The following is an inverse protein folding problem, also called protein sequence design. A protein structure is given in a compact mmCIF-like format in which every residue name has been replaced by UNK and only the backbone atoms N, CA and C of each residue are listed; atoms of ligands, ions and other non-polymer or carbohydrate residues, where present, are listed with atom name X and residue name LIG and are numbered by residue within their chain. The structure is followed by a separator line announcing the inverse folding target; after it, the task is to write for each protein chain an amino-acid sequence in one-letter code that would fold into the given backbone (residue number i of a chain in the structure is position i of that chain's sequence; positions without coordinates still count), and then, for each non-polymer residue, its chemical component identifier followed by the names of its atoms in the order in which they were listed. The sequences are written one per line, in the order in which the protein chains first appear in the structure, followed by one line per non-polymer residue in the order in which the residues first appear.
data_IF_652411106347
#
_entry.id   IF_652411106347
#
_cell.length_a   1.000
_cell.length_b   1.000
_cell.length_c   1.000
_cell.angle_alpha   90.00
_cell.angle_beta   90.00
_cell.angle_gamma   90.00
#
_symmetry.space_group_name_H-M   'P 1'
#
loop_
_entity.id
_entity.type
_entity.pdbx_description
1 polymer ?
#
# COMPACT_ATOMS: atom_id res chain seq x y z
N UNK A 1 12.63 -8.98 -1.81
CA UNK A 1 11.19 -9.72 -1.70
C UNK A 1 10.77 -9.34 -3.38
N UNK A 2 10.58 -8.22 -3.69
CA UNK A 2 9.98 -8.47 -5.47
C UNK A 2 10.82 -9.05 -6.18
N UNK A 3 11.95 -9.26 -6.39
CA UNK A 3 12.84 -9.99 -7.49
C UNK A 3 12.76 -11.47 -7.42
N UNK A 4 12.60 -12.08 -6.49
CA UNK A 4 11.91 -13.24 -6.16
C UNK A 4 10.55 -13.58 -6.57
N UNK A 5 9.08 -12.69 -6.11
CA UNK A 5 8.33 -12.41 -6.48
C UNK A 5 8.27 -12.81 -7.84
N UNK A 6 8.66 -11.51 -8.42
CA UNK A 6 8.78 -11.45 -10.11
C UNK A 6 9.02 -12.87 -10.91
N UNK A 7 10.39 -14.15 -10.31
CA UNK A 7 10.58 -14.62 -11.01
C UNK A 7 9.52 -15.63 -10.29
N UNK A 8 9.44 -16.00 -9.70
CA UNK A 8 7.56 -16.98 -9.17
C UNK A 8 6.76 -16.86 -9.76
N UNK A 9 6.18 -15.87 -9.98
CA UNK A 9 5.01 -15.30 -11.05
C UNK A 9 5.28 -15.42 -12.12
N UNK A 10 6.44 -15.16 -12.74
CA UNK A 10 6.52 -15.56 -14.26
C UNK A 10 6.50 -17.16 -14.66
N UNK A 11 6.89 -18.00 -13.61
CA UNK A 11 6.58 -19.52 -14.26
C UNK A 11 5.07 -19.80 -13.72
N UNK A 12 4.26 -20.75 -14.96
CA UNK A 12 3.04 -20.85 -14.21
C UNK A 12 3.04 -21.94 -13.39
N UNK A 13 3.83 -23.00 -13.36
CA UNK A 13 4.08 -24.01 -12.25
C UNK A 13 3.81 -23.43 -10.65
N UNK A 14 4.79 -22.32 -10.35
CA UNK A 14 5.11 -21.91 -8.99
C UNK A 14 3.97 -20.24 -9.10
N UNK A 15 3.55 -19.94 -10.07
CA UNK A 15 2.68 -18.74 -10.10
C UNK A 15 1.22 -18.84 -8.84
N UNK A 16 0.70 -20.10 -8.59
CA UNK A 16 -0.42 -19.74 -7.55
C UNK A 16 0.26 -19.96 -6.05
N UNK A 17 1.44 -20.32 -5.85
CA UNK A 17 2.21 -20.49 -4.80
C UNK A 17 2.71 -18.79 -4.17
N UNK A 18 3.25 -17.79 -5.50
CA UNK A 18 3.41 -16.62 -5.39
C UNK A 18 1.98 -15.87 -5.08
N UNK A 19 1.48 -15.80 -6.12
CA UNK A 19 0.46 -14.98 -5.98
C UNK A 19 -0.12 -14.55 -4.66
N UNK A 20 -0.94 -15.45 -3.57
CA UNK A 20 -1.22 -15.52 -2.15
C UNK A 20 0.02 -14.79 -1.25
N UNK A 21 1.29 -14.89 -1.62
CA UNK A 21 2.65 -13.71 -1.15
C UNK A 21 2.02 -12.31 -1.00
N UNK A 22 1.47 -11.75 -2.05
CA UNK A 22 1.39 -10.52 -2.18
C UNK A 22 1.03 -9.64 -1.23
N UNK A 23 -0.52 -9.96 -0.58
CA UNK A 23 -0.46 -9.19 0.43
C UNK A 23 0.42 -9.42 1.87
N UNK A 24 1.21 -10.52 1.92
CA UNK A 24 2.34 -10.74 2.65
C UNK A 24 3.10 -9.86 2.85
N UNK A 25 4.02 -9.63 1.46
CA UNK A 25 4.69 -8.76 1.80
C UNK A 25 4.30 -7.09 1.35
N UNK A 26 2.73 -6.79 1.01
CA UNK A 26 2.48 -5.42 1.52
C UNK A 26 2.59 -5.41 3.31
N UNK A 27 1.59 -6.35 3.66
CA UNK A 27 1.67 -6.38 5.38
C UNK A 27 3.17 -5.94 5.90
N UNK A 28 3.92 -7.01 5.38
CA UNK A 28 5.45 -7.13 6.04
C UNK A 28 5.94 -5.40 5.49
N UNK A 29 5.79 -4.44 4.68
CA UNK A 29 6.16 -3.38 4.31
C UNK A 29 5.53 -2.39 5.22
N UNK A 30 4.21 -2.74 5.29
CA UNK A 30 2.98 -1.82 6.61
C UNK A 30 3.83 -1.74 7.45
N UNK A 31 4.42 -3.27 8.32
CA UNK A 31 4.75 -3.25 9.37
C UNK A 31 6.09 -2.20 9.96
N UNK A 32 6.77 -2.51 8.60
CA UNK A 32 8.57 -1.96 8.51
C UNK A 32 7.98 -0.64 8.72
N UNK A 33 7.35 0.13 8.00
CA UNK A 33 6.63 1.77 8.27
C UNK A 33 6.13 1.95 9.85
N UNK A 34 5.07 1.17 10.14
CA UNK A 34 4.63 1.48 11.37
C UNK A 34 5.44 1.36 12.66
N UNK A 35 6.91 0.22 12.40
CA UNK A 35 7.95 0.42 13.36
C UNK A 35 8.69 1.51 13.34
N UNK A 36 8.83 2.26 12.36
CA UNK A 36 9.66 3.46 11.88
C UNK A 36 8.76 4.82 12.85
N UNK A 37 7.62 4.64 12.21
CA UNK A 37 7.19 5.95 12.91
C UNK A 37 6.33 6.00 14.21
N UNK A 38 6.63 4.55 14.80
CA UNK A 38 6.36 4.34 16.33
C UNK A 38 6.42 5.01 17.43
N UNK A 39 7.60 5.66 17.15
CA UNK A 39 8.45 7.35 18.13
C UNK A 39 7.09 8.37 18.19
N UNK A 40 6.85 8.59 16.83
CA UNK A 40 5.63 9.80 16.72
C UNK A 40 4.65 9.31 16.53
N UNK A 41 3.24 9.46 17.79
CA UNK A 41 1.92 9.31 17.51
C UNK A 41 1.28 10.19 16.26
N UNK A 42 1.71 10.97 16.47
CA UNK A 42 0.83 12.35 14.88
C UNK A 42 1.47 11.26 13.55
N UNK A 43 2.52 11.01 14.00
CA UNK A 43 2.86 10.24 12.38
C UNK A 43 2.26 9.10 12.13
N UNK A 44 2.13 8.27 13.07
CA UNK A 44 0.90 7.00 13.05
C UNK A 44 -0.50 7.31 12.72
N UNK A 45 -0.71 8.49 13.36
CA UNK A 45 -2.32 8.82 13.14
C UNK A 45 -2.47 9.52 11.86
N UNK A 46 -1.24 9.91 11.16
CA UNK A 46 -1.57 10.87 9.83
C UNK A 46 -1.18 9.51 8.69
N UNK A 47 -0.60 8.09 9.12
CA UNK A 47 -0.63 7.09 8.39
C UNK A 47 -2.08 6.47 7.81
N UNK A 48 -2.47 6.07 9.02
CA UNK A 48 -3.75 5.69 8.74
C UNK A 48 -5.25 6.48 8.50
N UNK A 49 -5.11 8.00 8.44
CA UNK A 49 -5.71 8.71 7.78
C UNK A 49 -5.52 8.94 6.22
N UNK A 50 -4.16 8.69 6.09
CA UNK A 50 -4.01 8.47 4.65
C UNK A 50 -4.35 7.10 4.13
N UNK A 51 -4.22 6.21 4.90
CA UNK A 51 -4.16 4.92 4.43
C UNK A 51 -6.09 4.78 3.96
N UNK A 52 -7.03 5.19 4.91
CA UNK A 52 -8.41 5.79 5.15
C UNK A 52 -9.01 6.64 4.17
N UNK A 53 -8.09 7.14 3.31
CA UNK A 53 -8.31 8.30 2.39
C UNK A 53 -7.95 7.91 0.97
N UNK A 54 -6.35 6.93 1.34
CA UNK A 54 -6.34 6.60 -0.23
C UNK A 54 -7.24 5.27 -0.18
N UNK A 55 -7.90 4.72 0.47
CA UNK A 55 -8.61 3.53 0.35
C UNK A 55 -10.23 4.28 -0.02
N UNK A 56 -10.65 5.08 0.45
CA UNK A 56 -11.44 5.73 -0.12
C UNK A 56 -11.65 6.08 -1.65
N UNK A 57 -10.41 7.25 -1.75
CA UNK A 57 -10.68 7.72 -3.37
C UNK A 57 -10.16 6.14 -4.32
N UNK A 58 -9.61 4.98 -4.01
CA UNK A 58 -9.68 4.09 -4.63
C UNK A 58 -11.43 3.34 -4.56
N UNK A 59 -12.13 3.36 -4.11
CA UNK A 59 -13.29 2.66 -3.74
C UNK A 59 -14.47 3.84 -4.63
N UNK A 60 -13.90 5.29 -4.76
CA UNK A 60 -14.45 5.97 -5.82
C UNK A 60 -14.22 5.55 -7.18
N UNK A 61 -12.81 5.37 -7.13
CA UNK A 61 -12.25 4.88 -8.20
C UNK A 61 -13.15 3.72 -9.43
N UNK A 62 -12.95 2.57 -8.43
CA UNK A 62 -13.26 1.83 -8.74
C UNK A 62 -14.91 1.71 -9.36
N UNK A 63 -15.49 2.15 -8.36
CA UNK A 63 -17.35 2.47 -8.25
C UNK A 63 -17.69 3.26 -9.66
N UNK A 64 -16.65 4.30 -10.01
CA UNK A 64 -17.36 5.46 -10.59
C UNK A 64 -16.12 4.97 -12.46
N UNK A 65 -15.15 4.16 -12.17
CA UNK A 65 -14.22 3.82 -13.92
C UNK A 65 -13.98 5.01 -14.15
N UNK A 66 -13.83 6.59 -13.50
CA UNK A 66 -13.65 7.65 -14.22
C UNK A 66 -12.06 8.02 -13.36
N UNK A 67 -11.63 7.49 -12.42
CA UNK A 67 -10.11 8.00 -11.94
C UNK A 67 -9.35 7.41 -12.44
N UNK A 68 -9.42 5.59 -12.48
CA UNK A 68 -8.43 5.19 -12.94
C UNK A 68 -9.05 4.11 -13.98
N UNK A 69 -9.95 4.14 -14.67
CA UNK A 69 -10.55 3.37 -15.18
C UNK A 69 -11.32 2.37 -14.79
N UNK A 70 -11.91 1.39 -15.52
CA UNK A 70 -12.63 0.27 -14.94
C UNK A 70 -11.54 -1.07 -15.32
N UNK A 71 -11.69 -1.43 -13.68
CA UNK A 71 -10.63 -2.60 -13.21
C UNK A 71 -11.26 -3.42 -11.84
N UNK A 72 -10.90 -4.71 -11.91
CA UNK A 72 -11.47 -5.35 -10.35
C UNK A 72 -10.91 -5.80 -9.93
N UNK A 73 -10.47 -5.32 -8.45
CA UNK A 73 -9.48 -6.19 -7.83
C UNK A 73 -9.70 -7.78 -7.58
N UNK A 74 -8.99 -8.92 -7.48
CA UNK A 74 -8.99 -9.90 -7.53
C UNK A 74 -8.76 -10.31 -6.33
N UNK A 75 -9.49 -11.81 -5.73
CA UNK A 75 -9.56 -12.26 -4.40
C UNK A 75 -7.79 -12.49 -3.79
N UNK A 76 -7.28 -12.43 -4.49
CA UNK A 76 -5.84 -12.42 -4.02
C UNK A 76 -5.28 -11.38 -3.68
N UNK A 77 -5.59 -10.52 -2.97
CA UNK A 77 -5.20 -9.50 -2.45
C UNK A 77 -5.56 -9.36 -0.63
N UNK A 78 -6.48 -10.45 -0.58
CA UNK A 78 -7.18 -10.35 0.60
C UNK A 78 -8.89 -10.04 0.69
N UNK A 79 -9.82 -9.75 1.93
CA UNK A 79 -10.78 -9.27 1.83
C UNK A 79 -11.31 -8.29 1.10
N UNK A 80 -11.72 -7.36 0.45
CA UNK A 80 -12.89 -7.24 -0.36
C UNK A 80 -13.74 -5.82 0.79
N UNK A 81 -13.42 -4.64 1.20
CA UNK A 81 -14.33 -4.31 1.52
C UNK A 81 -15.54 -2.77 0.14
N UNK A 82 -16.72 -3.33 -0.44
CA UNK A 82 -17.01 -1.98 -1.30
C UNK A 82 -15.87 -2.43 -2.50
N UNK A 83 -15.70 -3.52 -2.79
CA UNK A 83 -15.05 -3.81 -4.05
C UNK A 83 -13.08 -3.80 -3.83
N UNK A 84 -12.85 -2.84 -3.08
CA UNK A 84 -11.50 -2.28 -2.80
C UNK A 84 -10.93 -3.24 -1.69
N UNK A 85 -10.18 -4.31 -1.65
CA UNK A 85 -9.33 -4.32 -0.40
C UNK A 85 -8.36 -3.37 0.38
N UNK A 86 -8.36 -3.67 1.53
CA UNK A 86 -8.18 -2.48 2.91
C UNK A 86 -6.66 -2.49 2.65
N UNK A 87 -6.03 -3.52 2.12
CA UNK A 87 -4.57 -3.44 2.00
C UNK A 87 -3.79 -2.56 0.67
N UNK A 88 -5.23 -1.86 0.46
CA UNK A 88 -4.79 -0.84 -1.09
C UNK A 88 -4.61 0.35 -0.24
N UNK A 89 -5.59 0.57 0.83
CA UNK A 89 -5.38 1.98 1.14
C UNK A 89 -3.86 1.75 2.26
N UNK A 90 -3.66 0.61 2.57
CA UNK A 90 -2.16 0.31 3.60
C UNK A 90 -1.15 1.22 2.54
N UNK A 91 -1.00 0.27 0.97
CA UNK A 91 0.00 0.95 0.02
C UNK A 91 -0.34 1.94 -0.27
N UNK A 92 -1.10 2.81 -0.47
CA UNK A 92 -0.86 4.08 -0.75
C UNK A 92 -0.40 5.12 0.60
N UNK A 93 -0.70 4.68 1.60
CA UNK A 93 -0.15 5.67 2.93
C UNK A 93 1.24 5.10 2.97
N UNK A 94 2.03 3.83 2.50
CA UNK A 94 3.17 3.36 2.74
C UNK A 94 3.77 4.47 1.86
N UNK A 95 3.43 4.89 0.57
CA UNK A 95 3.77 5.19 -0.49
C UNK A 95 4.25 6.64 -0.17
N UNK A 96 3.05 7.54 0.36
CA UNK A 96 3.32 8.82 0.76
C UNK A 96 4.37 9.01 1.78
N UNK A 97 4.28 8.15 2.82
CA UNK A 97 5.37 8.16 3.61
C UNK A 97 6.60 8.08 3.24
N UNK A 98 6.89 7.53 2.83
CA UNK A 98 8.20 6.97 1.71
C UNK A 98 8.63 8.02 1.07
N UNK A 99 7.91 8.58 0.31
CA UNK A 99 8.28 9.39 -0.33
C UNK A 99 8.52 11.08 0.34
N UNK A 100 7.46 11.10 1.01
CA UNK A 100 8.00 12.04 2.38
C UNK A 100 9.22 11.92 3.10
N UNK A 101 9.88 10.88 3.04
CA UNK A 101 11.00 10.59 3.54
C UNK A 101 12.01 10.72 2.86
N UNK A 102 11.89 10.89 1.28
CA UNK A 102 13.01 11.04 0.38
C UNK A 102 13.20 12.65 0.59
N UNK A 103 12.42 13.91 0.92
CA UNK A 103 12.91 15.07 1.47
C UNK A 103 13.10 15.02 2.38
N UNK A 104 14.56 16.06 3.06
CA UNK A 104 14.95 16.42 4.10
C UNK A 104 14.18 17.17 4.83
N UNK A 105 14.09 16.66 6.31
CA UNK A 105 12.88 17.98 7.16
C UNK A 105 13.85 19.10 7.30
N UNK A 106 14.92 19.43 6.60
CA UNK A 106 15.86 20.71 7.28
C UNK A 106 15.21 22.26 6.81
N UNK A 107 13.61 22.61 6.89
CA UNK A 107 13.21 23.77 6.34
C UNK A 107 14.08 24.65 7.44
N UNK A 108 14.04 24.41 8.98
CA UNK A 108 14.44 25.14 10.13
C UNK A 108 16.00 25.66 9.93
N UNK A 109 16.78 25.24 8.60
CA UNK A 109 18.37 25.62 8.52
C UNK A 109 18.60 26.28 6.98
N UNK A 110 17.69 26.85 6.86
CA UNK A 110 17.81 27.94 5.56
C UNK A 110 18.16 29.44 5.94
N UNK A 111 19.02 29.87 5.90
CA UNK A 111 19.83 30.89 6.52
C UNK A 111 18.79 31.96 6.36
#
# INVERSE_FOLDING_TARGET
MHFFGMMGISWETTRSFFLPLTPLTLGLGTFLVLWHLKSSTKNLILFFILAILGWSVEVVGVSTGKIFGTYAYQQALGPKILEVPPTIGLNWAILVVLFASFFPTNWKTLP
#
